data_IF_551403568575
#
_entry.id   IF_551403568575
#
_cell.length_a   1.000
_cell.length_b   1.000
_cell.length_c   1.000
_cell.angle_alpha   90.00
_cell.angle_beta   90.00
_cell.angle_gamma   90.00
#
_symmetry.space_group_name_H-M   'P 1'
#
loop_
_entity.id
_entity.type
_entity.pdbx_description
1 polymer ?
#
# COMPACT_ATOMS: atom_id res chain seq x y z
N UNK A 1 18.35 35.33 59.58
CA UNK A 1 17.80 33.92 58.86
C UNK A 1 17.16 33.04 60.11
N UNK A 2 16.04 32.57 60.37
CA UNK A 2 15.51 32.17 61.60
C UNK A 2 15.99 30.57 61.41
N UNK A 3 16.20 29.98 62.68
CA UNK A 3 17.13 28.85 62.01
C UNK A 3 15.69 27.58 61.58
N UNK A 4 14.87 27.81 61.40
CA UNK A 4 13.80 27.03 60.65
C UNK A 4 13.92 27.34 59.05
N UNK A 5 14.51 28.32 58.89
CA UNK A 5 14.89 28.76 57.30
C UNK A 5 15.60 27.57 56.62
N UNK A 6 17.04 27.66 57.91
CA UNK A 6 18.33 27.15 57.21
C UNK A 6 17.38 25.35 57.50
N UNK A 7 16.89 25.07 58.51
CA UNK A 7 16.95 23.61 58.51
C UNK A 7 15.56 23.39 57.28
N UNK A 8 14.60 24.01 57.27
CA UNK A 8 14.00 23.74 56.09
C UNK A 8 14.61 23.81 54.16
N UNK A 9 15.75 24.60 54.35
CA UNK A 9 16.19 24.94 52.92
C UNK A 9 17.34 23.74 52.95
N UNK A 10 17.77 23.20 54.39
CA UNK A 10 18.58 21.86 54.59
C UNK A 10 17.67 20.53 54.04
N UNK A 11 16.87 20.33 54.32
CA UNK A 11 15.66 19.34 54.09
C UNK A 11 15.46 19.30 53.03
N UNK A 12 15.22 20.73 51.87
CA UNK A 12 14.84 20.85 50.73
C UNK A 12 15.94 20.23 49.65
N UNK A 13 17.26 20.76 50.03
CA UNK A 13 18.10 20.26 49.50
C UNK A 13 18.41 19.00 49.22
N UNK A 14 18.23 17.99 50.84
CA UNK A 14 18.52 16.45 50.78
C UNK A 14 17.34 15.84 49.45
N UNK A 15 16.08 16.05 49.90
CA UNK A 15 14.86 15.79 48.61
C UNK A 15 15.56 16.34 47.14
N UNK A 16 15.98 17.23 46.93
CA UNK A 16 16.59 17.14 45.20
C UNK A 16 18.23 16.10 45.45
N UNK A 17 18.64 16.14 46.14
CA UNK A 17 19.88 15.09 46.06
C UNK A 17 19.48 13.63 46.03
N UNK A 18 18.53 13.04 47.04
CA UNK A 18 17.64 11.67 46.91
C UNK A 18 16.97 11.81 45.94
N UNK A 19 16.16 13.01 44.70
CA UNK A 19 15.45 12.69 43.52
C UNK A 19 16.67 12.68 42.43
N UNK A 20 17.88 13.58 42.61
CA UNK A 20 18.96 13.28 41.41
C UNK A 20 19.61 11.55 41.76
N UNK A 21 19.62 11.02 42.63
CA UNK A 21 20.33 9.75 43.07
C UNK A 21 19.40 8.90 42.37
N UNK A 22 17.69 9.08 42.89
CA UNK A 22 16.76 8.44 42.48
C UNK A 22 16.74 8.41 40.84
N UNK A 23 17.01 9.54 40.46
CA UNK A 23 16.60 10.01 38.81
C UNK A 23 18.12 8.84 38.43
N UNK A 24 19.02 9.58 38.67
CA UNK A 24 20.10 8.71 38.16
C UNK A 24 20.54 7.10 38.23
N UNK A 25 19.59 6.95 38.94
CA UNK A 25 19.49 5.24 39.64
C UNK A 25 18.75 4.76 38.30
N UNK A 26 17.36 5.30 38.12
CA UNK A 26 16.17 5.03 37.75
C UNK A 26 17.15 5.38 35.73
N UNK A 27 17.34 5.93 35.43
CA UNK A 27 18.10 6.43 34.14
C UNK A 27 19.17 5.19 33.56
N UNK A 28 20.07 4.62 34.90
CA UNK A 28 21.03 4.02 34.57
C UNK A 28 20.55 2.35 34.70
N UNK A 29 19.46 1.85 35.53
CA UNK A 29 18.57 0.84 35.61
C UNK A 29 17.59 0.41 34.83
N UNK A 30 17.43 1.16 33.38
CA UNK A 30 16.64 0.94 32.08
C UNK A 30 17.75 0.42 31.43
N UNK A 31 18.93 0.17 31.96
CA UNK A 31 19.88 -0.87 31.41
C UNK A 31 20.39 -2.14 31.26
N UNK A 32 19.40 -2.21 32.67
CA UNK A 32 19.12 -3.83 33.47
C UNK A 32 18.60 -5.13 32.65
N UNK A 33 19.97 -5.69 32.13
CA UNK A 33 19.66 -6.81 30.89
C UNK A 33 18.74 -7.92 31.60
N UNK A 34 17.41 -7.90 30.86
CA UNK A 34 17.01 -9.09 31.25
C UNK A 34 17.46 -10.35 30.80
N UNK A 35 17.61 -11.43 30.83
CA UNK A 35 17.91 -12.79 30.34
C UNK A 35 17.79 -12.59 28.69
N UNK A 36 18.84 -13.45 28.27
CA UNK A 36 19.68 -13.41 27.51
C UNK A 36 18.61 -14.19 26.51
N UNK A 37 17.55 -13.49 25.82
CA UNK A 37 16.89 -14.52 24.53
C UNK A 37 17.63 -15.21 23.50
N UNK A 38 17.33 -16.67 23.16
CA UNK A 38 18.29 -17.19 22.03
C UNK A 38 17.43 -16.73 21.06
N UNK A 39 17.84 -15.82 20.43
CA UNK A 39 17.80 -15.46 18.90
C UNK A 39 18.43 -16.27 17.88
N UNK A 40 17.68 -16.75 17.14
CA UNK A 40 18.05 -17.48 15.97
C UNK A 40 19.20 -17.63 15.40
N UNK A 41 20.32 -18.46 15.38
CA UNK A 41 21.40 -18.38 14.91
C UNK A 41 21.95 -17.74 13.87
N UNK A 42 21.63 -16.68 13.51
CA UNK A 42 23.03 -15.54 12.56
C UNK A 42 23.66 -15.41 13.30
N UNK A 43 24.99 -16.13 12.67
CA UNK A 43 26.30 -15.75 13.09
C UNK A 43 26.70 -14.38 12.64
N UNK A 44 25.89 -13.68 13.84
CA UNK A 44 26.79 -11.97 14.45
C UNK A 44 27.62 -11.56 13.82
N UNK A 45 28.72 -12.30 13.91
CA UNK A 45 30.20 -11.87 13.50
C UNK A 45 29.99 -11.69 12.27
N UNK A 46 29.23 -12.57 10.92
CA UNK A 46 28.90 -11.91 9.95
C UNK A 46 27.92 -10.89 9.02
N UNK A 47 27.30 -10.42 9.73
CA UNK A 47 25.94 -9.51 9.79
C UNK A 47 26.40 -8.42 9.71
N UNK A 48 26.65 -7.48 9.10
CA UNK A 48 26.57 -5.34 8.81
C UNK A 48 25.88 -5.28 10.31
N UNK A 49 26.84 -3.92 10.79
CA UNK A 49 26.88 -3.86 11.98
C UNK A 49 25.71 -2.77 12.30
N UNK A 50 24.43 -3.05 11.41
CA UNK A 50 23.23 -2.11 11.90
C UNK A 50 22.29 -3.57 12.38
N UNK A 51 22.22 -4.88 11.80
CA UNK A 51 21.71 -6.27 12.01
C UNK A 51 22.53 -6.20 13.60
N UNK A 52 23.69 -5.98 14.06
CA UNK A 52 23.69 -6.27 15.21
C UNK A 52 23.39 -5.36 16.64
N UNK A 53 23.53 -4.13 16.34
CA UNK A 53 22.51 -3.24 16.58
C UNK A 53 20.88 -3.11 16.92
N UNK A 54 20.58 -3.24 15.61
CA UNK A 54 19.04 -3.94 16.02
C UNK A 54 18.84 -5.04 16.67
N UNK A 55 19.48 -6.16 16.99
CA UNK A 55 19.65 -7.20 17.94
C UNK A 55 19.87 -6.76 18.81
N UNK A 56 20.96 -5.83 18.92
CA UNK A 56 21.24 -5.36 20.90
C UNK A 56 19.67 -4.92 21.29
N UNK A 57 19.61 -3.74 20.81
CA UNK A 57 17.97 -3.09 20.74
C UNK A 57 17.21 -3.65 21.15
N UNK A 58 16.88 -4.86 20.23
CA UNK A 58 15.63 -6.11 20.79
C UNK A 58 15.70 -6.66 22.35
N UNK A 59 16.76 -6.67 22.68
CA UNK A 59 17.12 -7.14 23.65
C UNK A 59 16.81 -5.89 24.93
N UNK A 60 16.18 -5.06 24.68
CA UNK A 60 15.96 -3.68 25.67
C UNK A 60 14.54 -3.53 25.73
N UNK A 61 13.79 -4.33 24.32
CA UNK A 61 12.07 -4.48 24.60
C UNK A 61 11.48 -5.16 26.16
N UNK A 62 10.37 -4.54 26.00
CA UNK A 62 9.51 -5.42 27.21
C UNK A 62 9.27 -6.82 26.54
N UNK A 63 9.43 -7.41 27.79
CA UNK A 63 8.77 -8.96 27.91
C UNK A 63 8.02 -9.66 26.76
N UNK A 64 7.00 -8.70 26.62
CA UNK A 64 5.86 -9.00 25.88
C UNK A 64 6.22 -8.83 24.22
N UNK A 65 7.23 -7.77 23.76
CA UNK A 65 7.52 -7.71 22.72
C UNK A 65 8.49 -8.82 22.05
N UNK A 66 9.06 -9.49 23.32
CA UNK A 66 9.76 -10.70 23.01
C UNK A 66 9.28 -12.23 22.07
N UNK A 67 7.54 -12.06 23.34
CA UNK A 67 7.32 -13.42 22.63
C UNK A 67 6.62 -13.14 21.40
N UNK A 68 6.61 -14.50 20.20
CA UNK A 68 6.41 -14.47 19.37
C UNK A 68 4.70 -14.64 19.31
N UNK A 69 3.81 -13.61 18.77
CA UNK A 69 2.39 -13.32 18.50
C UNK A 69 2.03 -15.23 18.23
N UNK A 70 1.40 -15.71 19.28
CA UNK A 70 0.94 -17.07 19.01
C UNK A 70 -0.66 -17.66 17.69
N UNK A 71 -0.87 -16.19 17.56
CA UNK A 71 -2.04 -16.40 16.17
C UNK A 71 -1.39 -16.01 15.11
N UNK A 72 0.65 -15.76 14.73
CA UNK A 72 1.12 -15.46 13.51
C UNK A 72 0.80 -16.67 12.24
N UNK A 73 0.90 -17.65 13.09
CA UNK A 73 0.61 -19.35 12.09
C UNK A 73 -1.00 -19.24 11.66
N UNK A 74 -1.53 -19.03 12.43
CA UNK A 74 -3.18 -19.31 12.21
C UNK A 74 -3.51 -17.70 11.03
N UNK A 75 -2.71 -16.95 11.55
CA UNK A 75 -2.79 -15.64 10.66
C UNK A 75 -2.69 -16.37 9.24
N UNK A 76 -1.35 -16.47 9.14
CA UNK A 76 -0.77 -16.41 7.92
C UNK A 76 -1.31 -18.01 7.39
N UNK A 77 -2.05 -18.90 7.98
CA UNK A 77 -2.54 -20.17 7.33
C UNK A 77 -3.49 -19.68 6.61
N UNK A 78 -4.58 -18.69 7.27
CA UNK A 78 -6.00 -18.32 7.07
C UNK A 78 -5.70 -17.42 5.62
N UNK A 79 -4.77 -16.39 5.59
CA UNK A 79 -4.39 -15.62 4.38
C UNK A 79 -4.21 -16.69 3.57
N UNK A 80 -3.24 -17.55 3.77
CA UNK A 80 -2.90 -18.34 2.72
C UNK A 80 -4.17 -18.95 1.93
N UNK A 81 -4.66 -19.86 2.81
CA UNK A 81 -6.11 -20.37 2.66
C UNK A 81 -7.32 -19.63 2.04
N UNK A 82 -7.25 -18.29 2.31
CA UNK A 82 -8.20 -17.35 1.45
C UNK A 82 -7.89 -17.09 -0.14
N UNK A 83 -6.56 -16.99 -0.64
CA UNK A 83 -6.04 -17.11 -2.04
C UNK A 83 -6.47 -18.04 -2.94
N UNK A 84 -6.22 -19.55 -2.08
CA UNK A 84 -6.60 -20.81 -2.48
C UNK A 84 -7.71 -21.18 -2.88
N UNK A 85 -8.75 -21.12 -2.22
CA UNK A 85 -10.55 -20.90 -2.25
C UNK A 85 -11.27 -20.95 -3.73
N UNK A 86 -10.23 -20.55 -4.79
CA UNK A 86 -10.97 -20.64 -6.45
C UNK A 86 -11.47 -21.38 -6.40
N UNK A 87 -11.50 -23.08 -6.68
CA UNK A 87 -11.76 -23.96 -6.98
C UNK A 87 -13.15 -23.81 -6.60
N UNK A 88 -14.58 -23.43 -7.77
CA UNK A 88 -15.88 -24.08 -7.42
C UNK A 88 -16.66 -22.93 -7.50
N UNK A 89 -15.91 -21.51 -7.15
CA UNK A 89 -16.63 -20.44 -6.73
C UNK A 89 -17.97 -19.51 -7.74
N UNK A 90 -19.13 -20.04 -7.54
CA UNK A 90 -20.05 -18.84 -8.31
C UNK A 90 -19.79 -17.25 -8.38
N UNK A 91 -19.43 -16.90 -9.38
CA UNK A 91 -18.46 -15.58 -9.21
C UNK A 91 -20.30 -14.93 -9.64
N UNK A 92 -20.74 -15.08 -9.63
CA UNK A 92 -22.23 -14.19 -9.89
C UNK A 92 -22.61 -13.77 -8.33
N UNK A 93 -22.33 -14.74 -7.04
CA UNK A 93 -22.80 -14.46 -6.00
C UNK A 93 -21.31 -13.42 -5.40
N UNK A 94 -20.25 -13.32 -6.03
CA UNK A 94 -19.18 -12.67 -5.42
C UNK A 94 -19.90 -10.95 -5.73
N UNK A 95 -20.85 -10.63 -6.89
CA UNK A 95 -20.46 -9.43 -6.87
C UNK A 95 -21.64 -8.47 -5.86
N UNK A 96 -23.45 -9.39 -5.58
CA UNK A 96 -24.37 -8.91 -4.72
C UNK A 96 -23.89 -8.00 -3.57
N UNK A 97 -23.13 -8.25 -3.09
CA UNK A 97 -22.83 -7.69 -1.67
C UNK A 97 -21.70 -6.75 -1.50
N UNK A 98 -21.70 -6.43 -2.90
CA UNK A 98 -20.10 -5.11 -3.09
C UNK A 98 -20.69 -3.82 -2.26
N UNK A 99 -21.76 -3.72 -2.37
CA UNK A 99 -22.37 -2.65 -1.08
C UNK A 99 -22.48 -2.86 0.16
N UNK A 100 -21.75 -3.81 0.77
CA UNK A 100 -21.68 -4.18 2.28
C UNK A 100 -19.87 -4.11 2.30
N UNK A 101 -19.17 -3.63 1.68
CA UNK A 101 -17.73 -4.29 1.48
C UNK A 101 -16.73 -3.42 2.68
N UNK A 102 -17.45 -2.38 1.85
CA UNK A 102 -16.96 -0.63 2.53
C UNK A 102 -17.15 -0.33 3.81
N UNK A 103 -16.41 -0.22 4.74
CA UNK A 103 -16.58 0.34 6.19
C UNK A 103 -15.37 0.62 6.55
N UNK A 104 -15.12 1.70 7.91
CA UNK A 104 -14.48 2.30 8.60
C UNK A 104 -12.93 1.99 8.55
N UNK A 105 -13.24 0.76 8.61
CA UNK A 105 -11.75 -0.02 8.82
C UNK A 105 -11.16 -0.97 7.83
N UNK A 106 -12.37 -1.01 6.60
CA UNK A 106 -11.88 -1.60 5.37
C UNK A 106 -13.15 -1.48 3.84
N UNK A 107 -12.00 -1.37 2.83
CA UNK A 107 -12.73 -0.85 1.40
C UNK A 107 -12.83 -1.94 0.94
N UNK A 108 -12.46 -3.35 1.13
CA UNK A 108 -12.82 -4.71 0.38
C UNK A 108 -12.64 -5.69 0.81
N UNK A 109 -13.25 -6.63 1.04
CA UNK A 109 -13.69 -7.66 1.57
C UNK A 109 -12.10 -8.48 1.62
N UNK A 110 -11.84 -8.59 3.05
CA UNK A 110 -10.44 -9.41 3.15
C UNK A 110 -10.55 -10.67 3.87
N UNK A 111 -11.88 -10.95 4.97
CA UNK A 111 -12.10 -11.83 5.49
C UNK A 111 -12.90 -12.79 4.99
N UNK A 112 -13.42 -13.98 5.80
CA UNK A 112 -13.98 -15.52 5.38
C UNK A 112 -13.41 -15.86 4.11
N UNK A 113 -12.70 -15.80 3.30
CA UNK A 113 -11.82 -16.36 2.41
C UNK A 113 -12.52 -15.71 1.33
N UNK A 114 -12.68 -14.42 0.76
CA UNK A 114 -13.25 -13.97 0.23
C UNK A 114 -12.06 -13.38 -1.07
N UNK A 115 -11.54 -13.37 -0.73
CA UNK A 115 -9.60 -12.74 -1.82
C UNK A 115 -9.73 -13.64 -3.09
N UNK A 116 -9.62 -15.07 -2.74
CA UNK A 116 -9.35 -15.81 -4.25
C UNK A 116 -10.00 -15.39 -5.22
N UNK A 117 -11.67 -16.06 -4.38
CA UNK A 117 -13.01 -15.70 -5.32
C UNK A 117 -12.95 -14.80 -5.76
N UNK A 118 -13.09 -13.30 -5.52
CA UNK A 118 -12.62 -12.04 -5.72
C UNK A 118 -12.07 -11.74 -7.18
N UNK A 119 -10.66 -12.22 -6.82
CA UNK A 119 -9.79 -12.10 -7.93
C UNK A 119 -9.49 -13.07 -8.99
N UNK A 120 -10.22 -14.35 -8.54
CA UNK A 120 -10.75 -15.10 -9.70
C UNK A 120 -12.27 -14.32 -10.55
N UNK A 121 -13.09 -13.98 -9.90
CA UNK A 121 -14.06 -13.17 -10.42
C UNK A 121 -13.79 -12.17 -11.49
N UNK A 122 -12.49 -11.38 -11.00
CA UNK A 122 -12.08 -10.33 -11.20
C UNK A 122 -11.46 -10.36 -12.47
N UNK A 123 -10.73 -11.58 -12.58
CA UNK A 123 -9.62 -12.24 -13.74
C UNK A 123 -11.04 -12.96 -15.00
N UNK A 124 -12.26 -13.66 -14.67
CA UNK A 124 -12.68 -14.61 -15.47
C UNK A 124 -13.63 -13.41 -15.94
N UNK A 125 -14.64 -12.76 -15.28
CA UNK A 125 -15.96 -12.39 -15.49
C UNK A 125 -15.76 -11.92 -17.05
N UNK A 126 -17.40 -11.98 -17.68
CA UNK A 126 -17.30 -11.20 -19.07
C UNK A 126 -17.42 -10.06 -19.32
N UNK A 127 -16.60 -9.53 -19.99
CA UNK A 127 -16.87 -8.04 -20.27
C UNK A 127 -18.22 -7.82 -20.96
N UNK A 128 -18.89 -6.75 -20.49
CA UNK A 128 -20.12 -6.45 -20.96
C UNK A 128 -19.66 -4.96 -21.52
N UNK A 129 -18.77 -3.97 -21.47
CA UNK A 129 -18.37 -2.92 -22.08
C UNK A 129 -16.74 -2.56 -21.58
N UNK A 130 -16.19 -1.87 -22.49
CA UNK A 130 -14.92 -1.73 -22.63
C UNK A 130 -15.06 0.22 -23.41
N UNK A 131 -14.69 0.99 -22.56
CA UNK A 131 -14.50 2.63 -22.43
C UNK A 131 -12.55 2.73 -22.51
N UNK A 132 -12.28 4.10 -22.88
CA UNK A 132 -11.19 4.97 -22.25
C UNK A 132 -11.66 5.20 -20.88
N UNK A 133 -10.56 5.34 -20.02
CA UNK A 133 -11.31 6.08 -18.31
C UNK A 133 -11.35 7.19 -18.63
N UNK A 134 -12.41 7.81 -18.04
CA UNK A 134 -12.79 9.59 -18.22
C UNK A 134 -11.39 10.18 -17.88
N UNK A 135 -10.64 9.93 -16.90
CA UNK A 135 -9.27 10.87 -16.14
C UNK A 135 -8.20 9.80 -16.01
N UNK A 136 -6.96 10.89 -16.07
CA UNK A 136 -5.74 10.31 -15.56
C UNK A 136 -4.55 10.79 -16.67
N UNK A 137 -3.58 10.83 -16.39
CA UNK A 137 -2.25 10.86 -17.40
C UNK A 137 -1.69 9.47 -18.12
N UNK A 138 -2.25 8.94 -17.59
CA UNK A 138 -1.41 7.29 -18.17
C UNK A 138 -2.85 6.67 -18.92
N UNK A 139 -2.17 5.73 -20.02
CA UNK A 139 -3.20 4.76 -20.42
C UNK A 139 -3.87 3.86 -19.22
N UNK A 140 -5.42 4.00 -19.50
CA UNK A 140 -6.12 2.79 -18.71
C UNK A 140 -7.23 2.71 -19.52
N UNK A 141 -7.99 1.50 -19.42
CA UNK A 141 -9.06 1.21 -19.68
C UNK A 141 -10.18 1.29 -18.50
N UNK A 142 -11.63 1.10 -18.88
CA UNK A 142 -12.38 1.34 -18.13
C UNK A 142 -13.32 -0.20 -18.71
N UNK A 143 -13.36 -1.58 -18.03
CA UNK A 143 -14.03 -2.53 -18.11
C UNK A 143 -15.51 -2.06 -17.42
N UNK A 144 -16.91 -2.81 -18.34
CA UNK A 144 -18.20 -3.10 -16.89
C UNK A 144 -17.91 -4.55 -17.45
N UNK A 145 -17.89 -5.24 -16.14
CA UNK A 145 -18.70 -6.42 -16.26
C UNK A 145 -20.18 -6.92 -16.34
N UNK A 146 -20.25 -8.28 -16.61
CA UNK A 146 -21.75 -8.42 -16.38
C UNK A 146 -22.35 -8.32 -15.42
N UNK A 147 -21.45 -8.52 -14.11
CA UNK A 147 -22.11 -8.07 -12.83
C UNK A 147 -22.07 -7.15 -12.12
N UNK A 148 -22.17 -6.30 -13.28
CA UNK A 148 -22.14 -4.53 -13.32
C UNK A 148 -20.94 -3.77 -12.53
N UNK A 149 -20.31 -4.97 -12.33
CA UNK A 149 -18.94 -4.51 -11.32
C UNK A 149 -17.81 -3.73 -12.51
N UNK A 150 -17.36 -2.46 -12.26
CA UNK A 150 -16.38 -2.00 -13.12
C UNK A 150 -14.95 -2.28 -12.57
N UNK A 151 -13.94 -2.05 -13.56
CA UNK A 151 -12.58 -2.52 -13.38
C UNK A 151 -11.65 -1.44 -14.55
N UNK A 152 -11.01 -1.05 -13.50
CA UNK A 152 -9.74 -0.19 -14.62
C UNK A 152 -8.71 -0.98 -14.66
N UNK A 153 -8.23 -1.39 -16.44
CA UNK A 153 -7.41 -1.64 -16.77
C UNK A 153 -6.44 -1.31 -17.46
N UNK A 154 -5.11 -1.52 -16.76
CA UNK A 154 -4.10 -0.83 -16.64
C UNK A 154 -2.72 -1.86 -17.92
N UNK A 155 -2.66 -1.55 -18.84
CA UNK A 155 -1.90 -3.01 -20.06
C UNK A 155 -0.89 -2.52 -19.88
N UNK A 156 -0.05 -3.76 -20.27
CA UNK A 156 1.62 -4.02 -19.74
C UNK A 156 2.34 -2.81 -20.91
N UNK A 157 3.03 -2.37 -20.42
CA UNK A 157 3.91 -1.86 -21.45
C UNK A 157 5.46 -1.71 -21.50
N UNK A 158 5.68 -2.60 -20.46
CA UNK A 158 7.14 -2.52 -19.75
C UNK A 158 7.30 -4.62 -19.90
N UNK A 159 8.44 -5.05 -20.19
CA UNK A 159 9.05 -6.23 -19.38
C UNK A 159 8.97 -6.86 -17.91
N UNK A 160 8.97 -6.91 -17.36
CA UNK A 160 9.59 -7.92 -16.10
C UNK A 160 10.92 -7.25 -15.72
N UNK A 161 11.88 -7.52 -16.44
CA UNK A 161 13.29 -7.51 -16.47
C UNK A 161 13.52 -5.52 -16.70
N UNK A 162 12.74 -5.13 -17.66
CA UNK A 162 13.19 -3.64 -17.72
C UNK A 162 13.32 -2.65 -16.89
N UNK A 163 14.58 -1.76 -16.36
CA UNK A 163 14.60 -0.67 -15.93
C UNK A 163 14.21 0.65 -16.16
N UNK A 164 13.29 1.56 -15.24
CA UNK A 164 13.24 3.06 -15.58
C UNK A 164 14.57 3.76 -15.18
N UNK A 165 14.87 4.33 -16.34
CA UNK A 165 15.74 5.22 -16.30
C UNK A 165 15.06 6.83 -15.98
N UNK A 166 15.65 7.93 -15.60
CA UNK A 166 15.15 9.26 -15.54
C UNK A 166 15.10 9.52 -14.29
N UNK A 167 14.13 10.55 -14.49
CA UNK A 167 13.59 11.14 -13.01
C UNK A 167 12.83 10.25 -12.32
N UNK A 168 12.56 10.25 -11.01
CA UNK A 168 11.79 9.82 -10.08
C UNK A 168 10.19 9.32 -10.42
N UNK A 169 9.64 10.02 -11.78
CA UNK A 169 8.42 10.06 -12.05
C UNK A 169 8.13 10.01 -13.71
N UNK A 170 9.07 9.55 -14.09
CA UNK A 170 9.24 9.01 -15.69
C UNK A 170 8.75 7.34 -16.40
N UNK A 171 8.22 7.16 -17.07
CA UNK A 171 8.12 6.29 -17.74
C UNK A 171 6.59 6.08 -17.73
N UNK A 172 5.95 4.95 -17.95
CA UNK A 172 4.77 4.50 -18.13
C UNK A 172 4.29 3.31 -16.48
N UNK A 173 2.98 3.34 -16.14
CA UNK A 173 2.87 2.53 -15.12
C UNK A 173 2.75 1.19 -15.29
N UNK A 174 3.27 0.18 -14.79
CA UNK A 174 3.78 -0.90 -14.69
C UNK A 174 2.52 -1.51 -13.77
N UNK A 175 1.68 -2.29 -15.10
CA UNK A 175 1.04 -2.84 -14.59
C UNK A 175 1.47 -4.35 -13.72
N UNK A 176 2.11 -5.00 -13.15
CA UNK A 176 2.80 -5.65 -12.67
C UNK A 176 2.86 -5.35 -11.36
N UNK A 177 3.20 -3.93 -10.91
CA UNK A 177 3.68 -3.02 -9.85
C UNK A 177 2.07 -3.25 -9.13
N UNK A 178 1.39 -2.86 -9.73
CA UNK A 178 -0.21 -2.38 -9.00
C UNK A 178 -0.76 -4.31 -8.60
N UNK A 179 -0.34 -5.15 -9.02
CA UNK A 179 -0.61 -6.59 -8.51
C UNK A 179 0.24 -7.02 -7.45
N UNK A 180 1.56 -6.39 -7.36
CA UNK A 180 2.74 -7.16 -6.62
C UNK A 180 1.93 -5.87 -5.07
N UNK A 181 1.75 -4.79 -5.51
CA UNK A 181 1.63 -3.68 -4.44
C UNK A 181 0.17 -4.31 -3.31
N UNK A 182 -0.61 -4.95 -4.25
CA UNK A 182 -1.93 -5.74 -3.61
C UNK A 182 -1.40 -6.66 -2.85
N UNK A 183 -1.15 -7.64 -3.46
CA UNK A 183 -0.64 -8.86 -2.84
C UNK A 183 0.85 -8.69 -1.33
N UNK A 184 1.28 -7.59 -1.12
CA UNK A 184 2.19 -6.95 -0.39
C UNK A 184 1.08 -6.22 0.80
N UNK A 185 -0.01 -5.40 0.61
CA UNK A 185 -0.88 -5.24 1.11
C UNK A 185 -1.39 -6.32 2.02
N UNK A 186 -1.72 -7.50 0.95
CA UNK A 186 -2.33 -8.27 2.22
C UNK A 186 -1.53 -8.97 2.88
N UNK A 187 -0.01 -9.24 2.72
CA UNK A 187 0.95 -9.69 3.63
C UNK A 187 0.81 -8.38 4.45
N UNK A 188 0.68 -6.86 4.58
CA UNK A 188 1.34 -6.56 5.51
C UNK A 188 -0.09 -5.63 6.69
N UNK A 189 -1.35 -6.38 6.20
CA UNK A 189 -2.76 -6.61 6.82
C UNK A 189 -3.43 -5.24 6.10
N UNK A 190 -3.04 -4.48 4.86
CA UNK A 190 -3.82 -3.56 4.72
C UNK A 190 -4.87 -3.51 3.66
N UNK A 191 -6.20 -3.36 4.30
CA UNK A 191 -7.76 -3.47 4.04
C UNK A 191 -8.28 -2.45 3.24
N UNK A 192 -7.16 -1.51 2.82
CA UNK A 192 -8.07 -0.63 1.77
C UNK A 192 -7.28 -0.38 0.39
N UNK A 193 -5.96 -1.80 -0.06
CA UNK A 193 -5.72 -1.65 -1.35
C UNK A 193 -7.05 -2.28 -2.27
N UNK A 194 -6.94 -1.66 -3.29
CA UNK A 194 -7.92 -2.22 -4.31
C UNK A 194 -7.45 -3.57 -4.98
N UNK A 195 -8.17 -4.73 -5.02
CA UNK A 195 -7.93 -5.94 -5.03
C UNK A 195 -7.47 -6.25 -6.84
N UNK A 196 -6.50 -6.38 -6.97
CA UNK A 196 -5.56 -6.19 -8.37
C UNK A 196 -4.77 -7.36 -8.88
N UNK A 197 -5.34 -7.96 -10.12
CA UNK A 197 -4.98 -9.47 -10.55
C UNK A 197 -4.62 -9.36 -12.12
N UNK A 198 -3.67 -9.92 -12.58
CA UNK A 198 -2.99 -9.78 -13.92
C UNK A 198 -4.26 -11.02 -14.71
N UNK A 199 -4.79 -9.88 -15.97
CA UNK A 199 -5.85 -10.20 -16.72
C UNK A 199 -5.15 -10.61 -18.10
N UNK A 200 -5.28 -11.42 -18.90
CA UNK A 200 -5.44 -11.51 -20.59
C UNK A 200 -6.24 -11.55 -21.29
N UNK A 201 -6.33 -10.27 -22.43
CA UNK A 201 -7.52 -10.35 -22.94
C UNK A 201 -7.54 -10.33 -24.60
N UNK A 202 -8.01 -11.37 -25.14
CA UNK A 202 -7.98 -11.13 -26.74
C UNK A 202 -8.99 -9.82 -27.73
N UNK A 203 -7.71 -9.18 -28.14
CA UNK A 203 -8.28 -7.69 -28.34
C UNK A 203 -9.50 -7.78 -29.36
N UNK A 204 -9.57 -8.69 -30.12
CA UNK A 204 -10.97 -8.67 -31.76
C UNK A 204 -11.92 -9.37 -31.02
N UNK A 205 -11.95 -10.40 -29.56
CA UNK A 205 -13.39 -11.18 -29.21
C UNK A 205 -13.76 -10.82 -27.83
N UNK A 206 -13.20 -10.13 -27.08
CA UNK A 206 -13.44 -9.88 -25.81
C UNK A 206 -13.20 -8.26 -25.87
N UNK A 207 -12.70 -7.38 -26.74
CA UNK A 207 -12.59 -6.00 -26.53
C UNK A 207 -13.19 -5.74 -27.59
N UNK A 208 -12.97 -5.19 -28.80
CA UNK A 208 -13.80 -4.84 -29.80
C UNK A 208 -15.12 -5.08 -30.42
N UNK A 209 -15.34 -6.33 -29.96
CA UNK A 209 -17.31 -6.19 -29.73
C UNK A 209 -18.10 -5.39 -28.92
N UNK A 210 -17.60 -4.85 -28.06
CA UNK A 210 -18.41 -4.77 -26.35
C UNK A 210 -17.53 -2.96 -26.42
N UNK A 211 -16.34 -3.01 -27.45
CA UNK A 211 -15.40 -1.24 -27.06
C UNK A 211 -17.05 -0.62 -27.66
N UNK A 212 -17.05 0.84 -26.68
CA UNK A 212 -17.67 1.80 -27.01
C UNK A 212 -16.80 2.73 -28.48
N UNK A 213 -18.17 3.78 -29.22
CA UNK A 213 -17.50 4.85 -30.16
C UNK A 213 -16.03 5.23 -29.42
N UNK A 214 -15.73 5.92 -28.10
CA UNK A 214 -15.13 6.63 -27.63
C UNK A 214 -13.74 6.04 -27.99
N UNK A 215 -13.45 4.58 -27.32
CA UNK A 215 -12.47 3.59 -27.54
C UNK A 215 -12.31 3.37 -28.87
N UNK A 216 -12.84 3.13 -29.80
CA UNK A 216 -13.19 2.81 -30.95
C UNK A 216 -11.85 3.63 -31.94
N UNK A 217 -12.55 4.79 -31.93
CA UNK A 217 -11.80 6.19 -32.58
C UNK A 217 -10.70 6.17 -31.96
N UNK A 218 -9.94 5.64 -30.64
CA UNK A 218 -8.46 5.47 -30.54
C UNK A 218 -7.76 4.04 -30.59
N UNK A 219 -8.16 3.23 -31.54
CA UNK A 219 -7.71 1.93 -31.95
C UNK A 219 -7.16 2.44 -33.29
N UNK A 220 -5.80 1.63 -33.75
CA UNK A 220 -5.25 1.96 -34.83
C UNK A 220 -4.59 0.64 -35.66
N UNK A 221 -4.25 0.08 -36.61
CA UNK A 221 -3.87 -0.77 -36.95
C UNK A 221 -2.53 -1.01 -36.72
N UNK A 222 -1.78 -1.91 -36.61
CA UNK A 222 -0.35 -2.39 -36.70
C UNK A 222 -0.28 -2.34 -38.43
N UNK A 223 1.52 -2.65 -38.52
CA UNK A 223 1.44 -3.19 -40.00
C UNK A 223 1.43 -4.65 -40.00
N UNK A 224 1.26 -5.77 -39.43
CA UNK A 224 0.00 -7.33 -39.45
C UNK A 224 -0.98 -6.80 -39.84
N UNK A 225 -2.04 -6.15 -39.20
CA UNK A 225 -3.29 -5.73 -39.49
C UNK A 225 -3.68 -5.65 -38.15
N UNK A 226 -2.81 -6.09 -36.88
CA UNK A 226 -3.85 -6.12 -35.75
C UNK A 226 -4.39 -4.87 -35.03
N UNK A 227 -5.33 -4.95 -34.46
CA UNK A 227 -5.56 -3.41 -33.91
C UNK A 227 -4.77 -2.99 -32.26
N UNK A 228 -4.40 -2.13 -32.17
CA UNK A 228 -3.93 -1.64 -31.46
C UNK A 228 -4.29 -0.52 -30.51
N UNK A 229 -4.10 -0.28 -29.33
CA UNK A 229 -5.09 0.44 -28.44
C UNK A 229 -3.92 1.64 -28.33
N UNK A 230 -4.05 3.45 -28.20
CA UNK A 230 -3.21 4.38 -27.50
C UNK A 230 -4.19 4.89 -26.53
N UNK A 231 -5.72 4.74 -27.38
CA UNK A 231 -6.72 5.46 -25.72
C UNK A 231 -6.74 6.60 -25.90
N UNK A 232 -7.36 7.11 -24.79
CA UNK A 232 -7.58 9.06 -24.05
C UNK A 232 -7.31 8.90 -22.95
N UNK A 233 -6.07 9.50 -22.61
CA UNK A 233 -5.28 9.94 -21.33
C UNK A 233 -4.82 11.81 -21.89
N UNK A 234 -3.80 12.11 -20.88
CA UNK A 234 -2.84 13.43 -21.20
C UNK A 234 -1.56 13.22 -21.59
N UNK A 235 -1.20 11.94 -21.75
CA UNK A 235 -0.05 11.92 -22.56
C UNK A 235 -0.55 10.41 -23.07
N UNK A 236 -1.50 10.43 -23.84
CA UNK A 236 -1.85 9.10 -24.36
C UNK A 236 -1.63 9.70 -26.46
N UNK A 237 -0.66 9.34 -27.11
CA UNK A 237 -0.65 9.13 -28.35
C UNK A 237 -0.58 8.09 -29.22
N UNK A 238 -0.74 8.51 -30.93
CA UNK A 238 -1.03 7.25 -31.78
C UNK A 238 0.25 6.56 -31.99
N UNK A 239 1.43 7.09 -31.99
CA UNK A 239 2.53 6.68 -31.75
C UNK A 239 3.14 5.80 -30.33
N UNK A 240 1.91 5.75 -29.66
CA UNK A 240 2.39 5.17 -28.60
C UNK A 240 1.27 3.94 -27.50
N UNK A 241 1.13 3.37 -28.61
CA UNK A 241 0.06 2.20 -28.58
C UNK A 241 0.44 1.03 -27.74
N UNK A 242 -0.50 0.22 -27.69
CA UNK A 242 -0.76 -1.45 -26.79
C UNK A 242 -0.74 -2.21 -27.97
N UNK A 243 -0.41 -3.23 -28.33
CA UNK A 243 -0.46 -4.19 -29.54
C UNK A 243 -1.13 -5.42 -28.98
N UNK A 244 -1.53 -6.27 -29.29
CA UNK A 244 -1.94 -7.88 -28.89
C UNK A 244 -0.40 -8.76 -29.03
N UNK A 245 -0.58 -9.50 -28.65
CA UNK A 245 0.53 -10.91 -28.46
C UNK A 245 0.74 -11.45 -30.21
N UNK A 246 1.23 -12.69 -30.16
CA UNK A 246 0.79 -13.44 -31.50
C UNK A 246 -0.06 -14.32 -31.15
N UNK A 247 -1.33 -13.92 -30.03
CA UNK A 247 -2.13 -15.22 -29.37
C UNK A 247 -3.52 -13.73 -29.62
N UNK A 248 -3.74 -12.90 -29.97
CA UNK A 248 -4.24 -11.83 -30.55
C UNK A 248 -4.61 -11.03 -28.64
N UNK A 249 -3.89 -11.14 -27.74
CA UNK A 249 -4.13 -11.34 -26.44
C UNK A 249 -3.11 -9.76 -26.13
N UNK A 250 -4.00 -9.03 -25.09
CA UNK A 250 -3.13 -8.04 -24.39
C UNK A 250 -3.19 -8.56 -22.27
N UNK A 251 -2.34 -8.36 -22.03
CA UNK A 251 -1.83 -8.62 -20.90
C UNK A 251 -1.49 -7.42 -20.02
N UNK A 252 -2.70 -7.20 -18.67
CA UNK A 252 -2.83 -5.74 -18.27
C UNK A 252 -3.05 -6.53 -16.77
N UNK A 253 -3.36 -5.53 -15.75
CA UNK A 253 -3.50 -5.56 -14.62
C UNK A 253 -5.05 -4.85 -14.33
N UNK A 254 -5.62 -5.81 -14.66
CA UNK A 254 -7.31 -5.51 -13.76
C UNK A 254 -7.82 -5.33 -12.23
N UNK A 255 -7.73 -4.01 -11.98
CA UNK A 255 -8.51 -3.51 -10.94
C UNK A 255 -9.57 -2.92 -10.38
N UNK A 256 -10.40 -3.32 -9.36
CA UNK A 256 -11.01 -3.54 -8.97
C UNK A 256 -11.80 -1.67 -8.62
N UNK A 257 -12.60 -1.28 -9.65
CA UNK A 257 -13.14 0.27 -9.24
C UNK A 257 -13.51 0.32 -7.81
N UNK A 258 -13.21 1.36 -7.40
CA UNK A 258 -14.28 1.93 -6.16
C UNK A 258 -14.75 3.11 -6.78
N UNK A 259 -16.12 3.11 -6.47
CA UNK A 259 -17.26 3.87 -6.78
C UNK A 259 -17.66 4.90 -5.81
N UNK A 260 -16.92 4.50 -4.58
CA UNK A 260 -16.68 5.45 -2.90
C UNK A 260 -16.37 6.54 -3.32
N UNK A 261 -16.52 7.47 -3.17
CA UNK A 261 -15.72 9.15 -3.92
C UNK A 261 -15.15 9.24 -1.95
N UNK A 262 -13.78 10.18 -2.41
CA UNK A 262 -12.94 10.27 -0.51
C UNK A 262 -12.62 11.68 -0.85
N UNK A 263 -12.59 12.23 -0.28
CA UNK A 263 -12.05 14.04 0.04
C UNK A 263 -10.32 13.75 -0.28
N UNK A 264 -10.21 14.52 -1.14
CA UNK A 264 -8.79 14.62 -1.57
C UNK A 264 -8.03 14.85 -0.82
N UNK A 265 -6.37 14.68 -0.01
CA UNK A 265 -5.67 15.71 0.77
C UNK A 265 -4.21 15.63 -0.47
N UNK A 266 -3.40 16.86 -0.30
CA UNK A 266 -2.25 16.77 -0.59
C UNK A 266 -1.60 16.14 0.41
N UNK A 267 -0.57 15.07 0.12
CA UNK A 267 0.55 14.72 1.21
C UNK A 267 1.44 16.00 1.32
N UNK A 268 1.81 15.96 2.38
CA UNK A 268 3.21 16.78 3.25
C UNK A 268 4.23 16.52 2.52
N UNK A 269 4.24 15.33 2.26
CA UNK A 269 6.15 14.81 1.68
C UNK A 269 5.62 14.91 -0.32
N UNK A 270 4.69 15.41 -0.21
CA UNK A 270 4.77 16.18 -1.80
C UNK A 270 6.21 16.58 -2.58
N UNK A 271 6.35 15.95 -3.20
CA UNK A 271 7.73 16.28 -4.74
C UNK A 271 7.22 17.87 -5.09
N UNK A 272 8.35 18.62 -5.41
CA UNK A 272 7.91 19.80 -6.46
C UNK A 272 7.83 19.18 -7.67
N UNK A 273 8.22 18.36 -8.47
CA UNK A 273 8.11 17.59 -9.92
C UNK A 273 8.55 18.50 -10.82
N UNK A 274 9.68 19.01 -10.32
CA UNK A 274 11.13 20.27 -11.27
C UNK A 274 12.15 19.37 -10.61
N UNK A 275 13.11 20.51 -11.08
CA UNK A 275 14.63 20.06 -10.11
C UNK A 275 14.61 21.05 -9.14
N UNK A 276 13.97 21.45 -8.35
CA UNK A 276 13.83 22.31 -7.17
C UNK A 276 13.70 21.21 -5.93
N UNK A 277 13.95 21.07 -4.93
CA UNK A 277 13.52 20.28 -3.79
C UNK A 277 12.81 20.92 -3.01
N UNK A 278 12.07 19.97 -2.28
CA UNK A 278 11.15 20.33 -1.47
C UNK A 278 11.94 20.76 0.18
N UNK A 279 11.79 21.42 0.79
CA UNK A 279 11.73 21.34 2.45
C UNK A 279 11.81 20.35 2.95
N UNK A 280 11.41 19.41 2.93
CA UNK A 280 11.40 17.78 3.40
C UNK A 280 12.54 17.33 2.77
N UNK A 281 13.02 17.65 1.58
CA UNK A 281 13.97 17.15 1.39
C UNK A 281 15.67 17.58 1.37
N UNK A 282 15.71 18.58 2.38
CA UNK A 282 16.71 19.02 2.93
C UNK A 282 17.02 19.79 4.28
N UNK A 283 15.84 19.96 4.81
CA UNK A 283 15.85 20.18 6.30
C UNK A 283 16.23 18.27 7.06
N UNK A 284 16.27 18.47 8.04
CA UNK A 284 16.49 17.14 8.68
C UNK A 284 14.88 16.84 9.57
N UNK A 285 14.87 15.24 9.46
CA UNK A 285 13.46 15.10 9.76
C UNK A 285 12.51 15.35 10.92
N UNK A 286 13.31 15.78 12.22
CA UNK A 286 12.87 15.82 13.36
C UNK A 286 12.28 17.50 13.00
N UNK A 287 12.93 18.18 12.69
CA UNK A 287 11.73 19.78 12.50
C UNK A 287 11.01 19.44 11.39
N UNK A 288 10.67 19.38 10.78
CA UNK A 288 10.14 19.06 9.31
C UNK A 288 9.04 17.88 10.03
N UNK A 289 9.19 17.38 10.81
CA UNK A 289 7.77 16.29 11.66
C UNK A 289 6.86 17.23 12.99
N UNK A 290 7.92 17.78 13.52
CA UNK A 290 7.16 18.76 14.29
C UNK A 290 6.86 20.25 13.59
N UNK A 291 6.94 20.56 12.68
CA UNK A 291 6.32 21.74 11.90
C UNK A 291 5.02 20.72 10.81
N UNK A 292 5.18 19.81 10.14
CA UNK A 292 3.62 19.73 9.62
C UNK A 292 2.95 18.40 9.86
N UNK A 293 3.60 17.61 11.12
CA UNK A 293 2.53 16.72 11.76
C UNK A 293 1.87 17.42 13.19
N UNK A 294 2.61 18.51 14.08
CA UNK A 294 2.19 18.88 15.00
C UNK A 294 1.13 20.12 14.82
N UNK A 295 1.15 20.70 13.62
CA UNK A 295 0.48 22.31 13.34
C UNK A 295 -0.81 21.52 12.29
N UNK A 296 -0.83 20.67 11.95
CA UNK A 296 -2.04 20.66 10.62
C UNK A 296 -3.12 19.56 11.01
N UNK A 297 -4.14 20.94 11.43
CA UNK A 297 -5.35 19.28 12.05
C UNK A 297 -5.75 18.30 11.93
N UNK A 298 -5.31 17.72 10.60
CA UNK A 298 -5.45 16.38 9.78
C UNK A 298 -4.59 15.75 10.42
N UNK A 299 -3.45 15.73 10.89
CA UNK A 299 -2.44 15.03 11.53
C UNK A 299 -2.20 15.22 13.22
N UNK A 300 -2.91 16.95 13.67
CA UNK A 300 -3.16 16.58 14.95
C UNK A 300 -4.51 15.92 15.95
N UNK A 301 -4.38 14.76 16.73
CA UNK A 301 -5.62 14.61 17.21
C UNK A 301 -5.59 15.54 18.26
N UNK A 302 -6.07 16.73 18.20
CA UNK A 302 -6.82 17.66 19.38
C UNK A 302 -7.51 16.26 20.25
N UNK A 303 -7.09 16.08 21.57
CA UNK A 303 -8.04 14.80 22.20
C UNK A 303 -9.09 14.54 22.31
N UNK A 304 -9.44 13.27 21.32
CA UNK A 304 -10.61 12.47 21.64
C UNK A 304 -10.16 11.70 22.40
N UNK A 305 -9.84 11.59 23.81
CA UNK A 305 -10.09 10.51 24.49
C UNK A 305 -10.81 11.59 25.63
N UNK A 306 -11.99 11.97 25.54
CA UNK A 306 -13.40 12.33 26.36
C UNK A 306 -13.65 10.89 26.33
N UNK A 307 -13.65 10.31 27.97
CA UNK A 307 -14.76 9.19 28.49
C UNK A 307 -15.79 8.85 27.37
N UNK A 308 -15.58 7.31 27.24
CA UNK A 308 -16.78 6.01 27.21
C UNK A 308 -16.59 5.21 27.50
#
# INVERSE_FOLDING_TARGET
>A
MSLNYAFGFSLFLLILVGLNIYFFYTLNTVGRRSSNFNVPSIKLDYAPSVFKDIYEYLNYLPIQYKNKNQKFTSIQKNLISSFNSSQNVNTKNIWRDTEMWASDESLFPVENGALGPLLHAIRTSQIALVDNAPKGTQLKLLFLLEGKQKLYFKPKRYQMTDVIRGNIYAGFDRHNSEVFAYYLAMVLNFKWIAPSVIRRIHVDREIVPVATMGLKRTMVKNESGSLCIYGKCFYCKINETVCPNDKGEIEGAAILYLDKQFRVHKSPWRRSYSSRKMDWETEIFLEIYEYFVNINSLYTSHNQLEHT
#
